data_IF_496081729904
#
_entry.id   IF_496081729904
#
_cell.length_a   1.000
_cell.length_b   1.000
_cell.length_c   1.000
_cell.angle_alpha   90.00
_cell.angle_beta   90.00
_cell.angle_gamma   90.00
#
_symmetry.space_group_name_H-M   'P 1'
#
loop_
_entity.id
_entity.type
_entity.pdbx_description
1 polymer ?
#
# COMPACT_ATOMS: atom_id res chain seq x y z
N UNK A 1 -11.37 -4.45 19.74
CA UNK A 1 -10.78 -4.77 18.89
C UNK A 1 -11.04 -4.09 17.56
N UNK A 2 -10.42 -3.85 16.12
CA UNK A 2 -9.79 -2.99 15.48
C UNK A 2 -11.08 -3.52 14.34
N UNK A 3 -11.09 -5.22 14.43
CA UNK A 3 -12.43 -5.29 14.12
C UNK A 3 -14.05 -5.25 14.48
N UNK A 4 -14.32 -5.07 15.16
CA UNK A 4 -15.48 -4.66 16.13
C UNK A 4 -16.74 -3.68 15.07
N UNK A 5 -17.51 -3.87 15.16
CA UNK A 5 -19.24 -3.42 14.27
C UNK A 5 -19.08 -2.01 14.51
N UNK A 6 -18.95 -1.56 15.58
CA UNK A 6 -18.50 -0.15 15.75
C UNK A 6 -17.45 0.66 15.33
N UNK A 7 -16.65 0.24 14.85
CA UNK A 7 -15.17 0.60 14.12
C UNK A 7 -15.28 0.61 12.46
N UNK A 8 -16.54 -0.30 12.15
CA UNK A 8 -16.64 -0.33 10.60
C UNK A 8 -16.77 0.78 10.10
N UNK A 9 -17.57 1.60 10.10
CA UNK A 9 -17.32 3.20 9.21
C UNK A 9 -16.37 3.66 9.41
N UNK A 10 -15.76 3.74 10.67
CA UNK A 10 -13.61 4.19 10.36
C UNK A 10 -12.73 3.71 9.79
N UNK A 11 -12.95 2.40 9.69
CA UNK A 11 -11.83 1.36 9.11
C UNK A 11 -12.13 1.07 7.87
N UNK A 12 -13.72 0.90 7.15
CA UNK A 12 -13.55 1.31 5.64
C UNK A 12 -13.99 1.91 5.04
N UNK A 13 -13.92 3.01 5.68
CA UNK A 13 -14.31 4.96 4.30
C UNK A 13 -13.18 5.30 4.02
N UNK A 14 -13.41 5.22 2.51
CA UNK A 14 -12.64 5.95 1.75
C UNK A 14 -12.51 7.15 1.18
N UNK A 15 -11.74 7.82 1.94
CA UNK A 15 -11.43 9.32 1.91
C UNK A 15 -10.85 9.80 0.58
N UNK A 16 -11.82 10.21 -0.19
CA UNK A 16 -11.52 10.88 -1.88
C UNK A 16 -10.09 11.89 -2.01
N UNK A 17 -9.84 12.64 -0.83
CA UNK A 17 -9.38 13.76 -0.61
C UNK A 17 -7.74 13.45 -0.73
N UNK A 18 -7.58 11.72 -0.63
CA UNK A 18 -6.25 11.32 -0.35
C UNK A 18 -6.09 10.14 -1.47
N UNK A 19 -7.01 10.36 -2.74
CA UNK A 19 -6.73 9.43 -3.73
C UNK A 19 -6.09 10.55 -4.67
N UNK A 20 -4.98 9.94 -5.74
CA UNK A 20 -4.73 10.17 -6.63
C UNK A 20 -5.59 10.05 -7.68
N UNK A 21 -5.82 11.27 -8.75
CA UNK A 21 -6.82 10.86 -9.95
C UNK A 21 -6.14 9.89 -11.20
N UNK A 22 -4.31 10.30 -11.06
CA UNK A 22 -4.13 9.44 -11.82
C UNK A 22 -4.07 7.80 -11.83
N UNK A 23 -4.68 7.28 -10.57
CA UNK A 23 -4.55 5.95 -10.07
C UNK A 23 -5.35 5.27 -10.32
N UNK A 24 -5.58 4.62 -12.14
CA UNK A 24 -6.38 3.42 -12.59
C UNK A 24 -6.73 2.45 -11.78
N UNK A 25 -6.46 2.45 -10.57
CA UNK A 25 -6.28 0.49 -9.88
C UNK A 25 -7.46 0.62 -8.62
N UNK A 26 -7.32 -0.43 -8.74
CA UNK A 26 -8.25 -1.60 -7.66
C UNK A 26 -7.96 -0.87 -6.59
N UNK A 27 -9.28 -0.73 -5.66
CA UNK A 27 -9.62 -0.13 -4.47
C UNK A 27 -9.05 -0.70 -2.85
N UNK A 28 -8.88 -1.87 -3.66
CA UNK A 28 -8.98 -3.06 -2.38
C UNK A 28 -7.94 -4.07 -2.79
N UNK A 29 -7.04 -4.90 -2.32
CA UNK A 29 -6.93 -6.11 -2.95
C UNK A 29 -7.11 -7.16 -1.48
N UNK A 30 -6.51 -8.33 -1.52
CA UNK A 30 -6.85 -9.75 -0.84
C UNK A 30 -5.44 -10.04 -0.41
N UNK A 31 -5.05 -9.59 0.75
CA UNK A 31 -3.78 -10.71 1.41
C UNK A 31 -4.36 -12.00 1.96
N UNK A 32 -3.10 -12.74 1.23
CA UNK A 32 -3.44 -14.23 1.40
C UNK A 32 -2.22 -14.42 1.92
N UNK A 33 -2.06 -15.42 2.42
CA UNK A 33 -0.82 -16.10 3.15
C UNK A 33 0.02 -16.67 1.87
N UNK A 34 1.06 -17.07 2.06
CA UNK A 34 1.76 -17.84 0.72
C UNK A 34 2.47 -18.65 1.67
N UNK A 35 3.00 -19.85 1.08
CA UNK A 35 4.26 -20.86 1.53
C UNK A 35 5.13 -20.34 1.33
N UNK A 36 6.05 -21.63 1.55
CA UNK A 36 7.22 -21.19 1.84
C UNK A 36 8.13 -21.03 0.55
N UNK A 37 7.06 -21.40 -0.61
CA UNK A 37 7.69 -21.20 -2.35
C UNK A 37 6.97 -19.92 -2.66
N UNK A 38 6.68 -18.94 -1.69
CA UNK A 38 5.58 -17.96 -2.09
C UNK A 38 4.55 -18.03 -2.50
N UNK A 39 3.66 -19.28 -3.22
CA UNK A 39 2.59 -19.58 -3.77
C UNK A 39 1.68 -19.07 -2.72
N UNK A 40 0.61 -18.54 -3.19
CA UNK A 40 -0.99 -18.02 -2.40
C UNK A 40 -1.51 -19.45 -1.91
N UNK A 41 -2.39 -18.96 -0.70
CA UNK A 41 -3.02 -20.26 0.02
C UNK A 41 -4.08 -20.30 0.52
N UNK A 42 -4.28 -18.97 1.60
CA UNK A 42 -5.59 -19.16 1.96
C UNK A 42 -5.69 -17.16 2.22
N UNK A 43 -6.86 -16.93 1.97
CA UNK A 43 -6.85 -15.10 2.20
C UNK A 43 -7.13 -14.97 3.37
N UNK A 44 -7.01 -13.52 4.21
CA UNK A 44 -6.65 -13.33 5.46
C UNK A 44 -7.39 -12.03 5.60
N UNK A 45 -6.90 -11.13 5.01
CA UNK A 45 -8.29 -9.93 4.80
C UNK A 45 -8.05 -9.00 3.48
N UNK A 46 -8.54 -7.95 3.53
CA UNK A 46 -8.65 -7.01 1.86
C UNK A 46 -7.97 -5.97 2.88
N UNK A 47 -7.07 -5.32 2.33
CA UNK A 47 -6.47 -4.11 2.48
C UNK A 47 -7.05 -2.94 1.39
N UNK A 48 -7.12 -1.75 1.55
CA UNK A 48 -6.55 -0.43 0.57
C UNK A 48 -4.92 -0.55 0.25
N UNK A 49 -5.44 -0.23 -1.63
CA UNK A 49 -4.39 -0.42 -2.66
C UNK A 49 -3.19 0.70 -2.32
N UNK A 50 -3.71 1.92 -1.17
CA UNK A 50 -3.20 2.54 -1.61
C UNK A 50 -3.06 4.00 0.17
N UNK A 51 -2.54 2.71 1.45
CA UNK A 51 -2.57 3.73 2.57
C UNK A 51 -1.52 4.60 2.51
N UNK A 52 -0.64 3.92 2.05
CA UNK A 52 1.01 4.75 1.85
C UNK A 52 1.55 4.60 0.37
N UNK A 53 1.01 4.81 -0.66
CA UNK A 53 1.42 4.86 -2.05
C UNK A 53 2.66 5.20 -2.06
N UNK A 54 3.43 6.35 -1.75
CA UNK A 54 5.07 6.44 -1.33
C UNK A 54 5.91 5.60 -0.87
N UNK A 55 5.05 4.59 0.01
CA UNK A 55 5.95 3.69 0.74
C UNK A 55 6.36 2.49 0.20
N UNK A 56 4.99 1.49 -0.32
CA UNK A 56 5.00 0.29 -1.05
C UNK A 56 4.37 0.14 -2.11
N UNK A 57 3.89 1.69 -2.85
CA UNK A 57 3.07 1.68 -3.97
C UNK A 57 1.83 1.24 -4.01
N UNK A 58 0.96 0.42 -4.88
CA UNK A 58 -0.17 0.65 -5.17
C UNK A 58 -0.21 -1.51 -4.41
N UNK A 59 0.44 -2.29 -4.90
CA UNK A 59 0.22 -3.91 -4.25
C UNK A 59 1.02 -4.20 -3.15
N UNK A 60 0.78 -4.40 -1.93
CA UNK A 60 1.18 -4.75 -0.79
C UNK A 60 0.83 -6.35 -0.17
N UNK A 61 1.33 -7.16 0.48
CA UNK A 61 2.55 -7.51 0.58
C UNK A 61 3.60 -7.84 -0.41
N UNK A 62 4.13 -7.86 -1.07
CA UNK A 62 5.16 -7.88 -1.77
C UNK A 62 6.58 -8.15 -1.52
N UNK A 63 7.60 -8.78 -2.64
CA UNK A 63 8.94 -8.30 -2.41
C UNK A 63 9.20 -6.87 -3.18
N UNK A 64 8.28 -7.24 -4.63
CA UNK A 64 8.55 -6.03 -5.52
C UNK A 64 7.72 -4.73 -5.42
N UNK A 65 7.76 -4.13 -4.82
CA UNK A 65 6.92 -2.90 -4.24
C UNK A 65 7.27 -1.66 -5.47
N UNK A 66 6.54 -0.99 -5.80
CA UNK A 66 6.88 0.07 -6.47
C UNK A 66 6.68 1.46 -5.85
N UNK A 67 6.70 0.88 -4.49
CA UNK A 67 7.04 2.70 -3.59
C UNK A 67 8.75 3.22 -3.61
N UNK A 68 8.85 3.31 -2.47
CA UNK A 68 9.95 3.84 -1.89
C UNK A 68 11.06 3.14 -1.11
N UNK A 69 9.57 2.56 -0.46
CA UNK A 69 10.35 1.79 0.79
C UNK A 69 9.59 0.24 1.12
N UNK A 70 10.37 0.14 -0.31
CA UNK A 70 9.86 -1.80 -0.13
C UNK A 70 10.77 -2.75 0.61
N UNK A 71 10.64 -3.89 0.63
CA UNK A 71 11.92 -4.61 1.16
C UNK A 71 13.38 -4.68 -0.14
N UNK A 72 13.95 -4.79 0.70
CA UNK A 72 15.39 -4.29 -0.08
C UNK A 72 15.05 -3.14 -0.91
N UNK A 73 14.62 -2.16 -0.73
CA UNK A 73 14.70 -1.08 -1.65
C UNK A 73 15.84 -0.38 -1.41
N UNK A 74 16.75 0.22 -2.73
CA UNK A 74 17.92 0.83 -2.91
C UNK A 74 17.86 2.07 -3.59
N UNK A 75 16.93 2.26 -3.68
CA UNK A 75 16.30 3.70 -3.97
C UNK A 75 17.07 4.88 -3.00
N UNK A 76 17.90 5.67 -3.68
CA UNK A 76 18.93 7.00 -2.73
C UNK A 76 18.05 8.31 -3.11
N UNK A 77 17.90 9.00 -1.99
CA UNK A 77 17.23 10.14 -1.70
C UNK A 77 16.69 11.03 -2.57
N UNK A 78 18.65 11.21 -2.96
CA UNK A 78 19.65 11.76 -5.13
C UNK A 78 18.36 11.23 -6.40
N UNK A 79 17.56 9.52 -6.15
CA UNK A 79 17.22 9.59 -7.42
C UNK A 79 15.55 9.92 -7.31
N UNK A 80 15.28 10.91 -5.94
CA UNK A 80 14.00 11.06 -5.82
C UNK A 80 13.87 12.50 -6.83
N UNK A 81 13.53 13.09 -7.77
CA UNK A 81 13.25 13.96 -8.65
C UNK A 81 12.65 15.66 -7.83
N UNK A 82 11.51 15.21 -7.18
CA UNK A 82 10.47 16.28 -6.47
C UNK A 82 10.03 15.54 -5.49
N UNK A 83 9.41 16.44 -4.62
CA UNK A 83 8.90 16.06 -3.28
C UNK A 83 9.98 15.67 -2.10
N UNK A 84 10.94 16.01 -1.82
CA UNK A 84 11.80 15.85 -0.44
C UNK A 84 12.38 17.38 -0.27
N UNK A 85 11.59 18.30 -0.81
CA UNK A 85 10.93 19.90 0.18
C UNK A 85 12.15 20.32 0.50
N UNK A 86 13.54 20.25 -0.75
CA UNK A 86 14.04 21.09 -0.67
C UNK A 86 13.91 22.55 -2.08
N UNK A 87 13.36 23.12 -1.13
CA UNK A 87 13.52 24.28 -1.94
C UNK A 87 15.16 25.50 -1.69
N UNK A 88 15.68 25.50 -2.52
CA UNK A 88 16.57 26.22 -2.90
C UNK A 88 17.94 26.00 -1.88
#
# INVERSE_FOLDING_TARGET
PIEAASNATARLAIVDSYRCPSDGQVERWTVTQRDSLGTPTTPICDVASANYIGVFGISEPGFDGEGVFFRNSKISIREITDGTSQIG
#
